data_IF_476581113715
#
_entry.id   IF_476581113715
#
_cell.length_a   1.000
_cell.length_b   1.000
_cell.length_c   1.000
_cell.angle_alpha   90.00
_cell.angle_beta   90.00
_cell.angle_gamma   90.00
#
_symmetry.space_group_name_H-M   'P 1'
#
loop_
_entity.id
_entity.type
_entity.pdbx_description
1 polymer ?
#
# COMPACT_ATOMS: atom_id res chain seq x y z
N UNK A 1 -5.60 20.47 10.75
CA UNK A 1 -5.94 21.14 9.54
C UNK A 1 -4.13 20.75 8.82
N UNK A 2 -3.60 21.86 9.23
CA UNK A 2 -2.06 21.93 8.69
C UNK A 2 -1.33 20.32 8.57
N UNK A 3 -1.33 19.72 9.30
CA UNK A 3 -0.78 18.62 9.60
C UNK A 3 -1.29 17.37 8.16
N UNK A 4 -2.38 17.48 7.69
CA UNK A 4 -2.69 16.62 6.60
C UNK A 4 -1.76 16.54 5.39
N UNK A 5 -1.57 18.09 4.99
CA UNK A 5 -0.56 18.58 3.88
C UNK A 5 1.03 18.08 4.14
N UNK A 6 1.10 17.99 5.16
CA UNK A 6 2.45 17.54 5.80
C UNK A 6 3.15 15.95 6.01
N UNK A 7 3.99 15.85 5.46
CA UNK A 7 4.62 14.30 5.97
C UNK A 7 4.66 14.28 7.53
N UNK A 8 4.62 12.84 7.77
CA UNK A 8 4.33 12.67 9.47
C UNK A 8 5.53 13.04 10.07
N UNK A 9 6.90 12.85 9.37
CA UNK A 9 8.20 12.99 10.21
C UNK A 9 7.91 14.41 10.69
N UNK A 10 7.00 15.29 10.35
CA UNK A 10 7.45 16.70 10.64
C UNK A 10 6.67 17.15 12.35
N UNK A 11 5.55 16.17 12.24
CA UNK A 11 5.03 16.04 13.67
C UNK A 11 4.71 15.08 14.41
N UNK A 12 5.14 13.74 13.77
CA UNK A 12 4.60 12.69 15.07
C UNK A 12 5.99 12.28 15.92
N UNK A 13 4.91 12.01 16.58
CA UNK A 13 5.89 11.82 18.54
C UNK A 13 6.30 10.93 18.17
N UNK A 14 6.86 10.94 19.98
CA UNK A 14 8.44 9.82 19.83
C UNK A 14 7.78 8.51 19.15
N UNK A 15 8.30 7.31 18.65
CA UNK A 15 8.10 5.70 18.72
C UNK A 15 7.70 5.33 20.17
N UNK A 16 6.48 4.30 19.91
CA UNK A 16 5.90 4.25 20.95
C UNK A 16 7.01 2.71 21.11
N UNK A 17 7.49 2.34 22.19
CA UNK A 17 8.49 1.58 22.84
C UNK A 17 8.35 0.22 22.67
N UNK A 18 8.84 -0.32 21.60
CA UNK A 18 9.09 -1.97 20.93
C UNK A 18 10.56 -2.46 20.40
N UNK A 19 11.25 -3.07 21.32
CA UNK A 19 12.75 -3.29 20.92
C UNK A 19 12.63 -3.70 19.98
N UNK A 20 12.09 -4.46 19.34
CA UNK A 20 12.14 -5.25 18.46
C UNK A 20 12.02 -4.66 17.19
N UNK A 21 11.57 -3.66 16.99
CA UNK A 21 11.18 -2.46 16.17
C UNK A 21 12.24 -1.37 16.19
N UNK A 22 13.33 -1.31 17.06
CA UNK A 22 14.87 -0.29 16.85
C UNK A 22 15.52 -1.06 16.23
N UNK A 23 16.33 -0.16 14.75
CA UNK A 23 17.39 -0.74 14.51
C UNK A 23 18.13 0.85 13.60
N UNK A 24 19.38 0.98 13.94
CA UNK A 24 20.23 1.80 13.21
C UNK A 24 21.14 1.09 12.01
N UNK A 25 21.10 -0.01 11.94
CA UNK A 25 21.49 -0.56 10.58
C UNK A 25 21.24 -1.48 10.29
N UNK A 26 21.43 -2.51 8.88
CA UNK A 26 20.33 -3.10 8.56
C UNK A 26 20.90 -4.62 9.22
N UNK A 27 21.84 -4.84 9.48
CA UNK A 27 22.20 -5.92 10.27
C UNK A 27 21.03 -5.99 11.79
N UNK A 28 20.44 -5.04 12.10
CA UNK A 28 19.62 -5.34 13.23
C UNK A 28 18.17 -5.41 12.85
N UNK A 29 18.13 -5.29 12.09
CA UNK A 29 16.61 -5.42 11.21
C UNK A 29 15.81 -6.66 11.66
N UNK A 30 15.12 -6.65 12.59
CA UNK A 30 14.20 -7.99 12.81
C UNK A 30 13.03 -8.14 12.20
N UNK A 31 12.22 -8.71 12.33
CA UNK A 31 10.97 -9.00 11.91
C UNK A 31 10.09 -8.88 13.55
N UNK A 32 9.12 -7.83 13.50
CA UNK A 32 8.19 -7.16 14.39
C UNK A 32 6.86 -7.12 14.20
N UNK A 33 5.92 -7.23 15.30
CA UNK A 33 4.81 -7.41 15.51
C UNK A 33 4.35 -6.19 15.76
N UNK A 34 3.67 -5.34 15.06
CA UNK A 34 3.48 -3.45 15.73
C UNK A 34 1.30 -3.95 16.03
N UNK A 35 1.53 -3.45 17.21
CA UNK A 35 0.06 -3.10 18.33
C UNK A 35 -0.26 -1.81 18.11
N UNK A 36 -1.19 -1.82 16.93
CA UNK A 36 -1.98 -0.59 16.68
C UNK A 36 -2.52 0.24 18.38
N UNK A 37 -2.13 0.85 19.33
CA UNK A 37 -2.54 1.78 20.53
C UNK A 37 -3.72 1.95 20.10
N UNK A 38 -4.32 1.58 21.78
CA UNK A 38 -5.97 1.39 21.97
C UNK A 38 -6.73 0.59 20.86
N UNK A 39 -6.31 -0.95 20.61
CA UNK A 39 -6.86 -1.47 20.42
C UNK A 39 -6.36 -2.79 20.53
N UNK A 40 -6.41 -4.40 20.47
CA UNK A 40 -5.99 -5.09 20.26
C UNK A 40 -5.24 -5.69 18.64
N UNK A 41 -5.32 -5.07 17.84
CA UNK A 41 -5.20 -5.85 16.58
C UNK A 41 -3.54 -4.94 16.20
N UNK A 42 -2.97 -6.32 15.61
CA UNK A 42 -1.43 -5.93 15.73
C UNK A 42 -1.50 -6.36 13.84
N UNK A 43 -0.60 -6.50 13.83
CA UNK A 43 0.38 -6.57 12.17
C UNK A 43 2.20 -6.87 12.45
N UNK A 44 2.19 -7.73 11.31
CA UNK A 44 3.56 -8.07 11.24
C UNK A 44 4.47 -7.71 10.06
N UNK A 45 5.84 -6.85 10.62
CA UNK A 45 6.16 -6.17 9.40
C UNK A 45 8.04 -7.00 9.84
N UNK A 46 8.43 -7.22 8.53
CA UNK A 46 9.45 -8.02 7.80
C UNK A 46 10.48 -7.38 7.38
N UNK A 47 11.91 -7.29 7.81
CA UNK A 47 12.95 -6.55 7.04
C UNK A 47 13.22 -7.36 6.03
N UNK A 48 13.49 -5.89 4.77
CA UNK A 48 13.36 -6.24 4.08
C UNK A 48 15.09 -5.51 3.20
N UNK A 49 15.81 -6.33 3.09
CA UNK A 49 17.46 -6.04 2.90
C UNK A 49 17.75 -4.89 1.57
N UNK A 50 18.92 -4.39 1.80
CA UNK A 50 19.15 -3.30 0.79
C UNK A 50 19.95 -3.89 -0.61
N UNK A 51 19.59 -3.27 -1.52
CA UNK A 51 20.37 -3.81 -2.75
C UNK A 51 19.99 -3.27 -3.95
N UNK A 52 20.66 -4.28 -5.07
CA UNK A 52 20.44 -3.72 -6.71
C UNK A 52 19.76 -5.30 -7.26
N UNK A 53 19.04 -4.44 -8.10
CA UNK A 53 18.29 -5.61 -8.80
C UNK A 53 17.93 -5.22 -10.11
N UNK A 54 17.43 -5.84 -11.11
CA UNK A 54 16.95 -5.33 -12.42
C UNK A 54 15.07 -5.30 -12.06
N UNK A 55 15.16 -4.07 -12.10
CA UNK A 55 12.97 -4.16 -12.10
C UNK A 55 12.48 -3.92 -13.91
N UNK A 56 11.58 -4.58 -13.91
CA UNK A 56 10.58 -4.86 -14.97
C UNK A 56 11.43 -6.21 -15.56
N UNK A 57 10.34 -6.66 -17.09
CA UNK A 57 10.53 -8.26 -17.47
C UNK A 57 11.67 -8.31 -18.52
N UNK A 58 12.93 -9.04 -19.15
CA UNK A 58 13.07 -9.46 -19.70
C UNK A 58 12.37 -9.36 -21.24
N UNK A 59 12.75 -9.24 -22.29
CA UNK A 59 11.60 -9.04 -23.84
C UNK A 59 11.28 -10.74 -23.97
N UNK A 60 12.06 -11.78 -23.31
CA UNK A 60 11.63 -12.99 -23.73
C UNK A 60 10.66 -13.67 -22.59
N UNK A 61 10.39 -13.05 -21.50
CA UNK A 61 9.56 -13.39 -20.61
C UNK A 61 7.95 -13.58 -21.35
N UNK A 62 7.39 -15.02 -20.94
CA UNK A 62 6.42 -14.98 -21.53
C UNK A 62 4.97 -14.67 -21.10
N UNK A 63 4.07 -13.86 -21.43
CA UNK A 63 3.09 -12.89 -20.97
C UNK A 63 3.77 -11.65 -20.72
N UNK A 64 4.88 -11.40 -20.95
CA UNK A 64 4.86 -9.79 -20.45
C UNK A 64 4.47 -9.14 -21.07
N UNK A 65 3.90 -7.56 -20.81
CA UNK A 65 3.54 -6.47 -21.78
C UNK A 65 4.69 -5.39 -21.90
N UNK A 66 4.22 -4.64 -22.86
CA UNK A 66 5.24 -3.37 -23.48
C UNK A 66 5.65 -2.74 -22.03
N UNK A 67 4.63 -2.15 -21.13
CA UNK A 67 5.24 -1.25 -20.52
C UNK A 67 6.02 -2.32 -19.34
N UNK A 68 6.69 -3.08 -19.17
CA UNK A 68 7.52 -3.88 -18.11
C UNK A 68 8.65 -3.56 -18.36
N UNK A 69 9.20 -3.07 -19.76
CA UNK A 69 10.93 -2.94 -20.27
C UNK A 69 10.98 -1.34 -20.08
N UNK A 70 12.29 -1.28 -20.67
CA UNK A 70 13.18 -1.81 -20.49
C UNK A 70 13.35 -2.41 -19.03
N UNK A 71 14.10 -3.45 -18.74
CA UNK A 71 14.84 -3.23 -17.86
C UNK A 71 15.88 -2.49 -17.62
N UNK A 72 16.09 -2.22 -15.83
CA UNK A 72 16.69 -1.04 -15.08
C UNK A 72 17.48 -1.47 -14.07
N UNK A 73 18.37 -1.02 -13.86
CA UNK A 73 19.10 -1.27 -12.86
C UNK A 73 18.62 -0.28 -11.64
N UNK A 74 17.80 -0.91 -10.68
CA UNK A 74 17.27 -0.08 -9.75
C UNK A 74 18.04 -0.40 -8.11
N UNK A 75 18.66 0.72 -7.49
CA UNK A 75 19.23 0.33 -5.57
C UNK A 75 18.13 0.89 -4.93
N UNK A 76 17.78 -0.54 -4.03
CA UNK A 76 17.13 0.05 -3.19
C UNK A 76 17.95 0.05 -1.89
N UNK A 77 17.10 1.08 -1.01
CA UNK A 77 17.63 1.12 0.47
C UNK A 77 16.65 0.01 1.36
N UNK A 78 17.72 -0.51 2.68
CA UNK A 78 16.86 -1.49 3.01
C UNK A 78 15.24 -0.90 3.93
N UNK A 79 14.26 -1.31 4.41
CA UNK A 79 12.72 -1.38 4.73
C UNK A 79 12.58 -2.19 5.51
N UNK A 80 11.32 -2.09 6.46
CA UNK A 80 10.51 -2.91 6.34
C UNK A 80 9.16 -3.22 5.53
N UNK A 81 8.66 -3.93 5.64
CA UNK A 81 7.17 -4.19 5.01
C UNK A 81 6.32 -4.87 5.30
N UNK A 82 5.15 -4.78 5.08
CA UNK A 82 3.94 -5.68 5.63
C UNK A 82 3.97 -6.80 5.33
N UNK A 83 3.85 -7.74 6.25
CA UNK A 83 3.89 -9.45 6.02
C UNK A 83 2.92 -9.81 5.45
N UNK A 84 1.58 -8.91 5.22
CA UNK A 84 0.61 -9.36 4.57
C UNK A 84 -0.09 -7.87 3.89
N UNK A 85 -0.87 -7.78 3.08
CA UNK A 85 -1.76 -6.87 2.61
C UNK A 85 -2.61 -5.90 4.43
N UNK A 86 -2.95 -5.06 4.00
CA UNK A 86 -3.46 -4.20 5.25
C UNK A 86 -5.54 -4.94 5.30
N UNK A 87 -5.34 -5.17 6.18
CA UNK A 87 -6.30 -5.65 6.76
C UNK A 87 -7.91 -4.86 6.99
N UNK A 88 -8.82 -5.49 6.59
CA UNK A 88 -10.15 -4.54 7.42
C UNK A 88 -9.92 -4.25 8.91
N UNK A 89 -9.64 -5.21 9.37
CA UNK A 89 -9.45 -5.34 11.10
C UNK A 89 -8.76 -4.30 11.17
N UNK A 90 -7.54 -4.00 10.56
CA UNK A 90 -6.53 -2.71 10.41
C UNK A 90 -6.94 -1.14 9.89
N UNK A 91 -8.01 -1.45 8.77
CA UNK A 91 -8.35 -0.10 7.92
C UNK A 91 -9.22 0.45 8.67
N UNK A 92 -10.15 -0.14 9.22
CA UNK A 92 -11.64 0.36 9.51
C UNK A 92 -11.55 0.78 10.89
N UNK A 93 -10.56 0.78 11.89
CA UNK A 93 -9.72 1.28 12.96
C UNK A 93 -9.85 2.75 12.57
N UNK A 94 -9.11 3.37 11.76
CA UNK A 94 -8.95 4.55 10.66
C UNK A 94 -10.47 4.70 9.75
N UNK A 95 -10.40 4.46 8.77
CA UNK A 95 -11.23 4.47 7.60
C UNK A 95 -12.90 4.62 8.07
N UNK A 96 -13.34 3.77 9.41
CA UNK A 96 -14.56 3.93 10.04
C UNK A 96 -14.43 4.76 11.20
N UNK A 97 -13.56 4.87 11.72
CA UNK A 97 -13.30 5.61 12.89
C UNK A 97 -13.76 4.61 14.62
N UNK A 98 -13.42 3.03 14.04
CA UNK A 98 -13.94 2.16 15.35
C UNK A 98 -13.03 2.97 15.92
N UNK A 99 -11.58 2.81 15.98
CA UNK A 99 -11.02 3.25 17.41
C UNK A 99 -11.68 4.33 18.11
N UNK A 100 -11.91 5.46 17.67
CA UNK A 100 -12.87 6.23 18.17
C UNK A 100 -14.09 6.19 18.96
N UNK A 101 -14.94 5.49 18.14
CA UNK A 101 -15.70 4.78 18.75
C UNK A 101 -15.51 3.72 19.90
N UNK A 102 -14.88 2.80 19.87
CA UNK A 102 -14.41 2.25 21.27
C UNK A 102 -13.66 3.01 21.93
N UNK A 103 -13.41 3.82 21.99
CA UNK A 103 -12.82 4.61 23.22
C UNK A 103 -14.13 5.79 24.02
N UNK A 104 -15.08 6.03 23.12
CA UNK A 104 -16.28 6.61 23.35
C UNK A 104 -17.01 5.54 23.89
N UNK A 105 -17.49 4.35 23.80
CA UNK A 105 -18.55 3.33 24.07
C UNK A 105 -17.83 3.00 25.15
N UNK A 106 -16.27 2.61 25.61
CA UNK A 106 -15.85 2.10 26.74
C UNK A 106 -15.45 3.14 27.74
N UNK A 107 -15.47 4.61 27.62
CA UNK A 107 -15.16 5.30 28.30
C UNK A 107 -13.71 5.65 28.95
N UNK A 108 -12.69 5.57 27.86
CA UNK A 108 -11.43 5.39 28.29
C UNK A 108 -10.78 6.76 27.61
N UNK A 109 -10.01 7.09 28.20
CA UNK A 109 -9.33 8.59 27.87
C UNK A 109 -8.04 8.30 26.54
N UNK A 110 -8.48 9.48 25.79
CA UNK A 110 -7.50 9.80 24.87
C UNK A 110 -5.89 9.82 25.39
N UNK A 111 -5.17 9.19 24.25
CA UNK A 111 -3.48 9.06 24.96
C UNK A 111 -3.05 10.76 23.54
N UNK A 112 -1.90 11.18 23.82
CA UNK A 112 -1.11 12.10 23.17
C UNK A 112 -1.50 11.48 21.65
N UNK A 113 -1.24 10.03 21.54
CA UNK A 113 -0.96 9.98 20.24
C UNK A 113 -2.25 9.30 19.21
N UNK A 114 -3.33 9.25 20.14
CA UNK A 114 -4.96 9.32 19.87
C UNK A 114 -5.55 10.88 19.43
N UNK A 115 -5.07 11.68 20.38
CA UNK A 115 -5.23 13.30 20.20
C UNK A 115 -4.44 13.56 18.33
N UNK A 116 -3.63 13.18 18.72
CA UNK A 116 -2.59 13.42 17.03
C UNK A 116 -3.41 12.22 15.97
N UNK A 117 -4.09 11.69 16.02
CA UNK A 117 -3.95 10.55 15.12
C UNK A 117 -5.44 11.19 14.62
N UNK A 118 -6.25 11.51 15.71
CA UNK A 118 -7.53 12.09 15.29
C UNK A 118 -7.91 13.44 14.77
N UNK A 119 -6.78 13.86 14.52
CA UNK A 119 -6.30 15.05 13.73
C UNK A 119 -6.16 14.94 12.02
N UNK A 120 -5.76 13.67 11.83
CA UNK A 120 -5.72 12.95 9.92
C UNK A 120 -7.17 12.80 9.44
N UNK A 121 -7.04 13.62 8.56
CA UNK A 121 -8.78 13.29 7.94
C UNK A 121 -8.91 12.10 7.76
N UNK A 122 -9.96 11.08 7.16
CA UNK A 122 -10.36 10.38 7.45
C UNK A 122 -11.96 10.15 5.96
N UNK A 123 -11.85 9.04 5.53
CA UNK A 123 -12.85 8.72 4.64
C UNK A 123 -14.59 9.40 5.17
N UNK A 124 -15.00 10.08 4.10
CA UNK A 124 -16.53 10.23 4.22
C UNK A 124 -17.49 8.92 4.20
N UNK A 125 -18.67 8.54 5.00
CA UNK A 125 -19.11 7.30 5.10
C UNK A 125 -19.27 6.77 3.72
N UNK A 126 -19.30 5.52 3.34
CA UNK A 126 -19.04 4.85 2.06
C UNK A 126 -20.45 5.11 1.77
N UNK A 127 -21.46 4.39 0.78
CA UNK A 127 -22.30 4.43 0.07
C UNK A 127 -23.04 3.22 0.04
N UNK A 128 -22.13 2.34 0.57
CA UNK A 128 -22.23 0.78 0.65
C UNK A 128 -21.62 -0.14 1.56
N UNK A 129 -21.75 -1.35 1.72
CA UNK A 129 -20.32 -1.90 2.37
C UNK A 129 -19.17 -1.98 1.05
N UNK A 130 -17.95 -1.49 1.94
CA UNK A 130 -17.19 -1.77 1.13
C UNK A 130 -16.51 -2.96 0.65
N UNK A 131 -16.87 -3.84 1.87
CA UNK A 131 -16.52 -6.12 1.40
C UNK A 131 -16.81 -6.45 0.26
N UNK A 132 -17.75 -5.68 -0.07
CA UNK A 132 -18.83 -6.04 -0.75
C UNK A 132 -19.52 -7.84 -0.75
N UNK A 133 -19.51 -8.38 0.35
CA UNK A 133 -20.07 -9.28 1.22
C UNK A 133 -18.61 -10.46 0.84
N UNK A 134 -17.68 -10.35 0.37
CA UNK A 134 -16.44 -11.20 0.11
C UNK A 134 -16.05 -11.67 1.44
N UNK A 135 -15.72 -10.82 2.45
CA UNK A 135 -15.10 -11.20 4.16
C UNK A 135 -14.45 -9.55 4.36
N UNK A 136 -14.45 -9.87 5.92
CA UNK A 136 -14.21 -9.12 6.84
C UNK A 136 -12.56 -9.64 7.75
N UNK A 137 -13.12 -10.29 8.87
CA UNK A 137 -12.01 -10.31 10.00
C UNK A 137 -10.91 -11.16 8.92
N UNK A 138 -9.64 -10.90 9.05
CA UNK A 138 -8.20 -11.46 8.48
C UNK A 138 -8.59 -11.49 6.87
N UNK A 139 -9.09 -10.45 6.08
CA UNK A 139 -9.42 -10.10 5.02
C UNK A 139 -8.50 -9.10 4.45
N UNK A 140 -7.92 -8.76 3.45
CA UNK A 140 -7.55 -7.27 2.56
C UNK A 140 -8.77 -6.20 2.81
N UNK A 141 -8.10 -5.35 2.99
CA UNK A 141 -9.07 -4.34 2.99
C UNK A 141 -8.79 -3.65 1.89
N UNK A 142 -9.85 -3.18 0.65
CA UNK A 142 -10.24 -3.11 -0.64
C UNK A 142 -10.94 -1.85 -1.06
N UNK A 143 -10.88 -1.69 -2.39
CA UNK A 143 -11.88 -0.13 -2.44
C UNK A 143 -11.39 0.76 -2.52
N UNK A 144 -10.37 1.67 -1.54
CA UNK A 144 -9.85 2.36 -1.36
C UNK A 144 -9.39 3.17 -2.46
N UNK A 145 -9.45 4.34 -2.75
CA UNK A 145 -8.24 5.23 -3.50
C UNK A 145 -6.38 5.14 -3.02
N UNK A 146 -6.00 5.31 -3.59
CA UNK A 146 -4.26 5.82 -3.48
C UNK A 146 -4.05 6.93 -2.46
N UNK A 147 -5.06 8.07 -2.69
CA UNK A 147 -5.11 8.92 -1.56
C UNK A 147 -5.70 8.57 -0.02
N UNK A 148 -6.42 7.33 0.01
CA UNK A 148 -7.06 7.19 1.20
C UNK A 148 -5.84 6.23 1.78
N UNK A 149 -5.25 5.03 0.92
CA UNK A 149 -4.27 4.35 1.57
C UNK A 149 -3.01 5.20 2.21
N UNK A 150 -2.90 6.35 1.66
CA UNK A 150 -1.64 7.37 2.21
C UNK A 150 -2.05 8.08 3.46
N UNK A 151 -3.57 8.00 3.70
CA UNK A 151 -3.66 8.71 4.69
C UNK A 151 -4.27 7.94 5.77
N UNK A 152 -4.23 6.67 5.42
CA UNK A 152 -4.05 5.73 6.26
C UNK A 152 -2.84 5.46 6.87
N UNK A 153 -1.87 5.27 6.07
CA UNK A 153 -0.45 5.51 6.72
C UNK A 153 0.21 6.43 7.60
N UNK A 154 -0.79 7.71 7.44
CA UNK A 154 -0.62 8.77 8.33
C UNK A 154 -1.16 8.30 9.34
N UNK A 155 -2.24 8.39 9.42
CA UNK A 155 -2.84 7.41 10.86
C UNK A 155 -2.10 6.59 11.87
N UNK A 156 -1.45 5.54 10.84
CA UNK A 156 -0.54 4.86 11.56
C UNK A 156 0.68 5.28 11.96
N UNK A 157 0.92 6.03 11.57
CA UNK A 157 2.01 7.26 11.60
C UNK A 157 2.00 7.75 12.71
N UNK A 158 0.81 8.48 13.12
CA UNK A 158 0.59 8.78 14.30
C UNK A 158 0.46 7.95 15.42
N UNK A 159 -0.55 6.97 15.25
CA UNK A 159 -0.60 5.73 16.27
C UNK A 159 0.11 5.43 16.72
N UNK A 160 1.57 5.09 16.52
CA UNK A 160 2.86 4.41 16.64
C UNK A 160 3.83 5.13 17.06
N UNK A 161 4.26 6.96 16.57
CA UNK A 161 4.95 7.61 16.21
C UNK A 161 6.29 6.53 15.32
N UNK A 162 6.03 5.65 14.33
CA UNK A 162 7.18 5.48 13.17
C UNK A 162 6.17 5.92 12.62
N UNK A 163 7.43 6.11 10.90
CA UNK A 163 7.08 6.73 9.48
C UNK A 163 6.37 5.71 8.69
N UNK A 164 5.12 5.61 8.27
CA UNK A 164 4.70 4.55 7.63
C UNK A 164 4.21 5.31 6.37
N UNK A 165 4.29 4.58 5.39
CA UNK A 165 4.23 4.89 4.08
C UNK A 165 3.75 3.65 2.87
N UNK A 166 3.00 4.43 2.17
CA UNK A 166 3.15 2.86 0.76
C UNK A 166 4.53 2.76 -0.40
N UNK A 167 4.24 1.61 -0.25
CA UNK A 167 5.98 1.53 -1.02
C UNK A 167 6.13 2.13 -2.83
N UNK A 168 7.54 2.75 -2.63
CA UNK A 168 7.29 2.88 -4.61
C UNK A 168 7.38 1.41 -4.87
N UNK A 169 6.77 1.54 -6.24
CA UNK A 169 6.75 0.61 -7.51
C UNK A 169 7.85 -0.29 -7.22
N UNK A 170 9.09 0.50 -7.28
CA UNK A 170 10.20 -0.21 -7.63
C UNK A 170 10.55 -0.97 -5.87
N UNK A 171 10.82 -0.57 -4.98
CA UNK A 171 10.45 -1.01 -3.43
C UNK A 171 9.58 -2.34 -3.68
N UNK A 172 7.93 -2.20 -4.19
CA UNK A 172 6.85 -3.47 -4.28
C UNK A 172 8.01 -4.47 -5.04
N UNK A 173 8.36 -3.98 -6.48
CA UNK A 173 9.13 -5.38 -7.19
C UNK A 173 10.19 -5.87 -6.47
N UNK A 174 11.57 -5.21 -6.01
CA UNK A 174 12.15 -5.38 -4.99
C UNK A 174 11.72 -7.18 -3.81
N UNK A 175 10.70 -6.68 -3.43
CA UNK A 175 10.10 -7.17 -2.34
C UNK A 175 9.75 -8.44 -2.76
N UNK A 176 9.06 -8.12 -3.85
CA UNK A 176 7.96 -9.33 -4.49
C UNK A 176 8.91 -10.12 -5.13
N UNK A 177 9.88 -10.09 -5.76
CA UNK A 177 10.73 -10.68 -6.34
C UNK A 177 11.76 -11.63 -4.97
N UNK A 178 12.19 -11.31 -4.41
CA UNK A 178 13.03 -11.40 -3.17
C UNK A 178 14.34 -12.15 -3.50
N UNK A 179 15.04 -11.53 -4.12
CA UNK A 179 16.20 -11.92 -4.51
C UNK A 179 16.49 -12.84 -5.95
N UNK A 180 15.11 -13.48 -6.52
CA UNK A 180 15.04 -13.93 -8.19
C UNK A 180 14.86 -13.32 -8.77
N UNK A 181 15.46 -13.74 -9.75
CA UNK A 181 14.88 -13.03 -11.52
C UNK A 181 13.83 -13.46 -12.43
N UNK A 182 13.08 -14.32 -11.82
CA UNK A 182 12.39 -15.50 -12.24
C UNK A 182 11.13 -14.49 -12.94
N UNK A 183 9.68 -15.19 -13.46
CA UNK A 183 8.75 -14.61 -13.71
C UNK A 183 7.61 -14.40 -12.39
N UNK A 184 8.22 -15.52 -11.53
CA UNK A 184 7.50 -15.25 -9.88
C UNK A 184 8.86 -15.46 -8.79
N UNK A 185 8.35 -15.13 -7.80
CA UNK A 185 8.83 -15.57 -6.17
C UNK A 185 9.39 -16.85 -6.27
N UNK A 186 8.59 -17.73 -7.23
CA UNK A 186 8.92 -19.55 -6.53
C UNK A 186 9.16 -19.87 -7.61
N UNK A 187 9.12 -19.10 -8.69
CA UNK A 187 10.00 -19.50 -10.31
C UNK A 187 9.34 -19.38 -11.86
N UNK A 188 9.45 -19.97 -13.03
CA UNK A 188 8.74 -19.38 -14.09
C UNK A 188 7.64 -19.91 -14.38
N UNK A 189 7.36 -20.89 -13.43
CA UNK A 189 6.01 -22.12 -13.88
C UNK A 189 4.79 -21.74 -13.68
N UNK A 190 3.55 -21.02 -14.30
CA UNK A 190 2.72 -20.91 -13.35
C UNK A 190 1.87 -21.95 -12.81
N UNK A 191 2.24 -23.28 -13.18
CA UNK A 191 1.40 -24.25 -12.37
C UNK A 191 1.81 -24.45 -11.25
N UNK A 192 2.49 -23.35 -10.39
CA UNK A 192 3.03 -23.98 -8.71
C UNK A 192 2.03 -22.31 -8.86
N UNK A 193 1.22 -21.69 -9.00
CA UNK A 193 0.72 -20.52 -8.35
C UNK A 193 -0.35 -21.20 -7.61
N UNK A 194 -0.94 -22.37 -7.98
CA UNK A 194 -1.65 -22.71 -6.82
C UNK A 194 -1.32 -22.84 -5.44
N UNK A 195 0.18 -22.40 -5.03
CA UNK A 195 0.33 -23.05 -3.75
C UNK A 195 0.85 -21.63 -3.11
N UNK A 196 1.16 -20.54 -4.10
CA UNK A 196 1.15 -19.20 -3.11
C UNK A 196 0.45 -18.16 -3.95
N UNK A 197 -1.06 -18.17 -4.27
CA UNK A 197 -1.50 -17.24 -4.96
C UNK A 197 -3.48 -17.65 -4.90
N UNK A 198 -3.75 -16.75 -4.48
CA UNK A 198 -5.29 -16.93 -4.74
C UNK A 198 -5.41 -15.70 -6.14
N UNK A 199 -6.02 -16.65 -7.35
CA UNK A 199 -6.13 -15.91 -8.38
C UNK A 199 -7.47 -16.42 -9.49
N UNK A 200 -7.68 -16.16 -10.38
CA UNK A 200 -8.74 -16.24 -11.46
C UNK A 200 -9.67 -17.78 -11.46
N UNK A 201 -8.25 -18.82 -11.50
CA UNK A 201 -8.57 -20.43 -11.27
C UNK A 201 -9.08 -20.82 -9.85
N UNK A 202 -8.87 -20.12 -8.75
CA UNK A 202 -8.68 -21.06 -7.56
C UNK A 202 -9.31 -19.75 -6.07
N UNK A 203 -9.36 -18.54 -6.59
CA UNK A 203 -10.21 -17.70 -5.86
C UNK A 203 -11.64 -18.06 -5.05
N UNK A 204 -12.34 -18.73 -5.84
CA UNK A 204 -14.23 -18.76 -5.83
C UNK A 204 -14.67 -17.40 -6.25
N UNK A 205 -14.07 -17.11 -6.92
CA UNK A 205 -15.04 -15.44 -7.09
C UNK A 205 -14.87 -14.63 -6.10
N UNK A 206 -13.94 -14.82 -5.33
CA UNK A 206 -13.72 -13.71 -4.12
C UNK A 206 -12.27 -13.25 -3.64
N UNK A 207 -11.97 -12.63 -3.22
CA UNK A 207 -10.38 -12.35 -2.30
C UNK A 207 -10.60 -13.34 -0.72
N UNK A 208 -9.24 -13.39 -0.78
CA UNK A 208 -9.90 -14.48 0.33
C UNK A 208 -8.34 -13.97 2.04
N UNK A 209 -8.39 -14.61 3.27
CA UNK A 209 -7.76 -13.89 4.13
C UNK A 209 -6.14 -13.76 3.98
N UNK A 210 -5.62 -13.08 4.73
CA UNK A 210 -4.52 -12.97 4.03
C UNK A 210 -3.74 -13.92 4.49
N UNK A 211 -2.65 -14.53 4.05
CA UNK A 211 -1.18 -14.95 4.94
C UNK A 211 -1.86 -16.78 4.16
N UNK A 212 -2.60 -17.52 3.41
CA UNK A 212 -3.52 -18.30 3.61
C UNK A 212 -2.51 -19.18 2.38
N UNK A 213 -1.65 -18.93 1.80
CA UNK A 213 -0.48 -19.35 0.46
C UNK A 213 0.61 -19.55 1.20
N UNK A 214 1.55 -20.03 0.48
CA UNK A 214 2.76 -19.87 1.03
C UNK A 214 3.50 -18.57 0.35
N UNK A 215 4.41 -18.25 1.46
CA UNK A 215 5.29 -16.73 0.88
C UNK A 215 6.56 -16.99 -0.32
N UNK A 216 6.48 -15.55 -0.19
CA UNK A 216 7.50 -15.38 -1.17
C UNK A 216 9.19 -15.54 -0.09
N UNK A 217 10.54 -15.81 -1.02
CA UNK A 217 12.10 -16.09 -0.22
C UNK A 217 11.59 -15.17 1.26
N UNK A 218 11.60 -14.12 0.96
CA UNK A 218 11.70 -13.06 2.51
C UNK A 218 10.68 -12.98 3.27
N UNK A 219 9.73 -14.10 3.30
CA UNK A 219 8.28 -14.57 4.14
C UNK A 219 7.47 -13.26 3.75
N UNK A 220 6.83 -12.53 3.00
CA UNK A 220 6.05 -12.01 2.70
C UNK A 220 4.92 -12.85 1.94
N UNK A 221 4.21 -12.52 2.19
CA UNK A 221 2.46 -12.95 1.81
C UNK A 221 1.87 -12.54 0.65
N UNK A 222 0.99 -13.06 -0.02
CA UNK A 222 0.16 -12.70 -1.32
C UNK A 222 0.89 -11.67 -1.93
N UNK A 223 1.63 -11.52 -2.51
CA UNK A 223 2.27 -11.44 -3.07
C UNK A 223 2.14 -11.43 -5.48
N UNK A 224 1.44 -12.18 -5.24
CA UNK A 224 1.20 -12.63 -6.60
C UNK A 224 -0.46 -13.31 -6.16
N UNK A 225 -1.53 -12.08 -6.37
CA UNK A 225 -2.74 -12.20 -6.00
C UNK A 225 -3.22 -11.83 -4.78
N UNK A 226 -4.47 -12.32 -4.50
CA UNK A 226 -5.43 -11.83 -3.48
C UNK A 226 -6.00 -10.73 -3.90
N UNK A 227 -5.40 -9.42 -3.74
CA UNK A 227 -5.52 -8.17 -4.07
C UNK A 227 -4.43 -7.41 -4.81
N UNK A 228 -4.69 -6.79 -5.55
CA UNK A 228 -3.69 -6.20 -6.44
C UNK A 228 -3.44 -4.69 -5.38
N UNK A 229 -2.25 -4.11 -5.18
CA UNK A 229 -2.08 -3.19 -4.40
C UNK A 229 -1.57 -2.04 -4.96
N UNK A 230 -2.22 -0.68 -3.93
CA UNK A 230 -1.35 0.27 -4.11
C UNK A 230 0.52 0.65 -4.17
N UNK A 231 0.70 1.16 -4.88
CA UNK A 231 2.03 1.60 -4.99
C UNK A 231 2.16 3.26 -5.00
N UNK A 232 3.21 3.88 -4.94
CA UNK A 232 3.09 5.87 -4.62
C UNK A 232 2.99 6.08 -6.36
N UNK A 233 3.24 5.32 -6.98
CA UNK A 233 3.47 5.88 -8.80
C UNK A 233 2.87 5.76 -9.29
N UNK A 234 3.20 6.64 -10.32
CA UNK A 234 2.18 7.11 -11.30
C UNK A 234 2.99 5.99 -13.05
N UNK A 235 1.35 5.50 -13.23
CA UNK A 235 1.69 4.69 -14.61
C UNK A 235 2.44 5.93 -16.05
N UNK A 236 2.83 5.14 -16.47
CA UNK A 236 3.41 5.36 -18.04
C UNK A 236 3.21 4.43 -19.11
N UNK A 237 2.55 4.17 -20.19
CA UNK A 237 2.24 3.72 -21.13
C UNK A 237 3.44 2.89 -21.84
N UNK A 238 4.58 4.25 -22.02
CA UNK A 238 5.71 3.93 -22.20
C UNK A 238 6.76 3.20 -21.30
N UNK A 239 6.22 2.43 -20.59
CA UNK A 239 6.99 1.46 -19.14
C UNK A 239 8.11 2.31 -18.79
N UNK A 240 9.52 1.55 -18.56
CA UNK A 240 10.61 2.29 -17.91
C UNK A 240 11.49 2.85 -18.63
N UNK A 241 10.84 3.30 -20.20
CA UNK A 241 11.44 4.00 -21.24
C UNK A 241 12.73 5.13 -20.66
N UNK A 242 11.93 5.98 -19.84
CA UNK A 242 12.55 6.97 -19.12
C UNK A 242 13.44 6.70 -18.22
N UNK A 243 13.87 5.73 -17.57
CA UNK A 243 14.97 5.30 -16.85
C UNK A 243 16.03 4.29 -17.79
N UNK A 244 15.54 4.38 -18.92
CA UNK A 244 16.62 3.37 -19.67
C UNK A 244 18.12 3.60 -19.82
N UNK A 245 18.99 3.08 -19.76
CA UNK A 245 20.77 2.92 -19.22
C UNK A 245 21.26 3.24 -18.41
N UNK A 246 20.40 3.98 -17.46
CA UNK A 246 21.01 4.45 -16.11
C UNK A 246 20.22 3.46 -15.09
N UNK A 247 21.14 3.77 -13.84
CA UNK A 247 21.10 3.13 -12.41
C UNK A 247 20.65 4.12 -11.39
N UNK A 248 19.51 3.49 -10.70
CA UNK A 248 18.71 4.76 -10.45
C UNK A 248 18.67 3.93 -8.55
N UNK A 249 18.54 5.16 -7.56
CA UNK A 249 18.89 4.97 -6.20
C UNK A 249 17.21 5.36 -5.93
N UNK A 250 16.56 4.29 -5.34
CA UNK A 250 15.29 4.33 -4.57
C UNK A 250 14.18 5.40 -5.63
N UNK A 251 14.17 5.25 -7.11
CA UNK A 251 13.31 5.44 -7.72
C UNK A 251 11.96 5.50 -7.40
N UNK A 252 11.28 7.04 -8.23
CA UNK A 252 9.71 6.84 -7.90
C UNK A 252 9.65 8.07 -9.27
N UNK A 253 8.72 7.36 -10.15
CA UNK A 253 7.63 8.03 -11.27
C UNK A 253 6.08 8.84 -10.24
N UNK A 254 6.71 10.29 -9.99
CA UNK A 254 5.46 11.34 -9.88
C UNK A 254 3.88 10.63 -10.37
N UNK A 255 3.08 10.67 -9.69
CA UNK A 255 2.12 10.60 -10.73
C UNK A 255 1.42 11.75 -11.39
N UNK A 256 1.04 12.03 -12.31
CA UNK A 256 0.58 12.97 -13.70
C UNK A 256 -1.08 13.36 -13.15
N UNK A 257 -2.14 12.39 -13.15
CA UNK A 257 -3.01 12.27 -13.22
C UNK A 257 -4.04 11.70 -12.16
N UNK A 258 -5.45 12.31 -11.72
CA UNK A 258 -5.66 11.71 -10.85
C UNK A 258 -5.75 10.30 -10.82
N UNK A 259 -6.08 9.97 -11.91
CA UNK A 259 -6.05 7.96 -12.08
C UNK A 259 -4.99 7.87 -13.30
N UNK A 260 -4.63 6.88 -13.48
CA UNK A 260 -3.57 6.38 -14.14
C UNK A 260 -2.01 6.38 -12.96
N UNK A 261 -3.05 5.48 -11.54
CA UNK A 261 -1.94 5.16 -10.61
C UNK A 261 -1.32 3.87 -10.60
N UNK A 262 -0.37 3.67 -10.10
CA UNK A 262 0.34 2.20 -10.54
C UNK A 262 -0.69 0.94 -9.51
N UNK A 263 -0.73 0.08 -10.04
CA UNK A 263 -1.06 -1.26 -8.78
C UNK A 263 -0.33 -2.42 -9.22
N UNK A 264 -0.17 -3.01 -8.04
CA UNK A 264 1.10 -4.64 -8.80
C UNK A 264 0.44 -5.85 -7.83
N UNK A 265 1.34 -6.86 -8.22
CA UNK A 265 0.68 -8.16 -7.90
C UNK A 265 -0.37 -8.88 -8.46
N UNK A 266 -1.05 -8.41 -9.04
CA UNK A 266 -2.04 -8.88 -9.87
C UNK A 266 -3.64 -9.26 -8.33
N UNK A 267 -4.88 -9.93 -8.67
CA UNK A 267 -5.84 -10.36 -7.38
C UNK A 267 -6.45 -11.76 -8.16
N UNK A 268 -7.38 -11.80 -7.07
CA UNK A 268 -8.09 -12.97 -7.33
C UNK A 268 -9.14 -12.87 -8.76
N UNK A 269 -8.84 -12.15 -9.25
CA UNK A 269 -9.72 -12.20 -10.30
C UNK A 269 -9.09 -12.23 -11.52
N UNK A 270 -7.71 -12.30 -11.44
CA UNK A 270 -6.50 -12.21 -12.69
C UNK A 270 -5.84 -13.25 -13.02
N UNK A 271 -5.77 -13.42 -14.02
CA UNK A 271 -5.32 -14.51 -14.74
C UNK A 271 -3.69 -14.55 -14.56
N UNK A 272 -3.03 -15.90 -14.27
CA UNK A 272 -1.37 -16.10 -14.16
C UNK A 272 -0.68 -14.93 -14.68
N UNK A 273 -0.80 -14.43 -15.87
CA UNK A 273 0.42 -13.60 -16.47
C UNK A 273 0.28 -12.05 -15.99
N UNK A 274 -1.28 -11.83 -15.17
CA UNK A 274 -1.00 -10.50 -14.56
C UNK A 274 -0.49 -10.40 -12.74
N UNK A 275 -0.01 -11.93 -12.84
CA UNK A 275 0.25 -12.25 -11.23
C UNK A 275 1.99 -12.38 -11.35
N UNK A 276 2.39 -12.32 -12.45
CA UNK A 276 3.98 -12.10 -12.27
C UNK A 276 4.57 -10.49 -11.84
N UNK A 277 6.05 -10.80 -10.78
CA UNK A 277 6.67 -9.98 -10.58
C UNK A 277 6.44 -8.40 -11.07
N UNK A 278 7.00 -8.32 -12.41
CA UNK A 278 7.18 -7.40 -12.93
C UNK A 278 5.41 -6.97 -13.79
N UNK A 279 4.69 -7.39 -13.24
CA UNK A 279 3.44 -7.09 -14.03
C UNK A 279 2.88 -6.04 -13.86
N UNK A 280 2.24 -4.96 -14.17
CA UNK A 280 1.91 -3.78 -14.16
C UNK A 280 0.41 -3.46 -14.22
N UNK A 281 -0.24 -3.08 -13.23
CA UNK A 281 -1.42 -2.39 -14.04
C UNK A 281 -1.69 -0.72 -13.29
N UNK A 282 -2.90 -0.37 -12.93
CA UNK A 282 -3.20 0.83 -13.14
C UNK A 282 -4.74 1.46 -12.89
N UNK A 283 -4.95 2.23 -11.98
CA UNK A 283 -6.03 3.13 -11.78
C UNK A 283 -6.77 3.87 -12.93
N UNK A 284 -8.16 3.40 -13.09
CA UNK A 284 -8.70 3.64 -14.22
C UNK A 284 -10.04 4.72 -13.84
N UNK A 285 -10.16 5.43 -14.46
CA UNK A 285 -11.59 6.63 -13.76
C UNK A 285 -12.62 5.65 -13.67
N UNK A 286 -13.39 4.43 -14.26
CA UNK A 286 -14.91 3.76 -14.42
C UNK A 286 -14.39 3.06 -12.76
N UNK A 287 -13.36 2.91 -12.18
CA UNK A 287 -13.45 2.34 -10.88
C UNK A 287 -13.96 3.06 -9.89
N UNK A 288 -14.89 4.36 -10.26
CA UNK A 288 -15.33 4.87 -9.23
C UNK A 288 -17.12 5.03 -9.90
N UNK A 289 -17.25 4.43 -10.83
CA UNK A 289 -18.47 4.84 -11.56
C UNK A 289 -20.03 4.21 -10.97
N UNK A 290 -19.91 3.78 -10.20
CA UNK A 290 -20.96 2.93 -8.91
C UNK A 290 -21.24 4.22 -8.20
N UNK A 291 -20.46 4.64 -7.90
CA UNK A 291 -20.25 6.28 -6.45
C UNK A 291 -21.28 6.67 -6.58
N UNK A 292 -22.92 6.52 -6.31
CA UNK A 292 -23.70 8.04 -6.66
C UNK A 292 -23.53 8.89 -5.98
N UNK A 293 -22.85 9.46 -5.28
CA UNK A 293 -22.44 10.62 -3.95
C UNK A 293 -22.29 12.03 -5.30
N UNK A 294 -22.58 12.73 -5.05
CA UNK A 294 -22.03 14.33 -5.26
C UNK A 294 -21.24 15.25 -4.99
N UNK A 295 -20.18 15.45 -4.99
CA UNK A 295 -19.45 14.85 -6.05
C UNK A 295 -18.80 13.77 -5.41
N UNK A 296 -18.64 12.87 -6.61
CA UNK A 296 -18.39 11.40 -6.48
C UNK A 296 -16.93 11.71 -4.91
N UNK A 297 -16.89 10.49 -4.09
CA UNK A 297 -15.81 10.25 -3.15
C UNK A 297 -14.47 10.35 -3.51
N UNK A 298 -13.39 11.06 -2.66
CA UNK A 298 -12.08 11.10 -3.13
C UNK A 298 -11.29 9.89 -2.66
N UNK A 299 -12.32 9.06 -1.51
CA UNK A 299 -11.83 7.95 -1.03
C UNK A 299 -11.59 6.37 -1.06
N UNK A 300 -12.63 6.72 -2.55
CA UNK A 300 -13.20 5.15 -2.26
C UNK A 300 -13.29 4.83 -3.92
N UNK A 301 -12.70 4.03 -4.56
CA UNK A 301 -12.90 3.03 -6.35
C UNK A 301 -13.80 2.22 -5.88
N UNK A 302 -15.20 2.43 -6.12
CA UNK A 302 -16.34 1.47 -5.94
C UNK A 302 -16.37 0.22 -6.62
N UNK A 303 -15.80 0.92 -7.73
CA UNK A 303 -15.65 -0.21 -8.50
C UNK A 303 -14.10 -1.06 -9.05
N UNK A 304 -13.29 -0.86 -7.97
CA UNK A 304 -12.00 -1.90 -7.75
C UNK A 304 -12.03 -2.77 -6.31
N UNK A 305 -12.63 -3.76 -6.62
CA UNK A 305 -13.36 -4.53 -5.15
C UNK A 305 -11.99 -5.77 -5.05
N UNK A 306 -10.98 -5.65 -5.85
CA UNK A 306 -9.79 -6.11 -6.05
C UNK A 306 -8.12 -5.22 -5.48
N UNK A 307 -8.55 -4.70 -5.36
CA UNK A 307 -7.19 -3.24 -4.94
C UNK A 307 -6.91 -2.81 -3.81
N UNK A 308 -6.41 -3.54 -2.94
CA UNK A 308 -5.92 -2.49 -1.34
C UNK A 308 -4.70 -2.37 -1.30
N UNK A 309 -3.97 -2.40 -0.25
CA UNK A 309 -2.09 -2.41 -0.30
C UNK A 309 -1.77 -2.81 0.96
N UNK A 310 -0.45 -2.55 0.40
CA UNK A 310 0.29 -2.96 1.87
C UNK A 310 1.59 -1.58 2.92
N UNK A 311 2.08 -1.55 4.03
CA UNK A 311 2.56 -0.84 4.12
C UNK A 311 4.19 -0.80 4.38
N UNK A 312 5.05 0.17 4.15
CA UNK A 312 6.36 -0.06 4.68
C UNK A 312 6.82 1.30 5.23
N UNK A 313 8.01 1.13 5.91
CA UNK A 313 8.72 1.52 6.96
C UNK A 313 9.82 1.70 6.56
N UNK A 314 11.06 2.64 6.05
CA UNK A 314 12.29 2.89 5.58
C UNK A 314 13.34 2.49 7.30
N UNK A 315 14.07 1.78 6.86
CA UNK A 315 14.88 1.52 8.33
C UNK A 315 15.57 3.20 8.63
N UNK A 316 15.87 3.85 7.70
CA UNK A 316 15.99 5.83 7.75
C UNK A 316 14.72 6.36 7.83
N UNK A 317 14.55 7.00 8.88
CA UNK A 317 13.07 7.87 8.70
C UNK A 317 13.87 8.82 8.08
N UNK A 318 13.41 9.41 6.87
CA UNK A 318 13.53 10.39 5.71
C UNK A 318 13.22 11.86 6.75
N UNK A 319 14.39 12.89 6.36
CA UNK A 319 13.96 14.12 6.84
C UNK A 319 13.00 14.84 6.35
N UNK A 320 12.41 15.69 6.67
CA UNK A 320 10.92 16.31 6.05
C UNK A 320 10.86 16.34 4.74
N UNK A 321 11.94 17.21 4.12
CA UNK A 321 12.42 17.47 2.45
C UNK A 321 12.42 16.24 1.78
N UNK A 322 12.93 15.00 2.27
CA UNK A 322 13.01 13.53 1.95
C UNK A 322 11.57 13.62 1.65
N UNK A 323 11.07 13.28 2.61
CA UNK A 323 9.86 12.60 2.64
C UNK A 323 8.35 13.59 2.41
N UNK A 324 8.72 14.61 1.46
CA UNK A 324 7.36 15.43 0.96
C UNK A 324 7.85 14.34 -0.79
N UNK A 325 8.37 13.49 -1.23
CA UNK A 325 8.18 12.48 -2.08
C UNK A 325 8.00 11.55 -2.24
N UNK A 326 7.42 11.22 -0.90
CA UNK A 326 6.65 9.92 -0.58
C UNK A 326 4.96 10.57 0.19
N UNK A 327 4.54 11.58 0.02
CA UNK A 327 3.37 12.62 0.47
C UNK A 327 2.50 12.28 -0.56
N UNK A 328 1.28 12.78 -0.22
CA UNK A 328 0.38 13.16 -0.81
C UNK A 328 0.91 14.41 -2.31
N UNK A 329 0.70 13.79 -3.50
CA UNK A 329 0.85 14.90 -4.76
C UNK A 329 -0.07 15.86 -4.60
N UNK A 330 0.45 16.73 -5.24
CA UNK A 330 -0.51 18.41 -5.37
C UNK A 330 -1.95 18.27 -6.23
N UNK A 331 -2.13 16.96 -6.83
CA UNK A 331 -3.27 16.58 -7.58
C UNK A 331 -4.05 16.05 -6.28
N UNK A 332 -3.71 15.20 -5.27
CA UNK A 332 -4.50 14.98 -4.47
C UNK A 332 -4.82 15.78 -3.60
N UNK A 333 -3.94 16.79 -2.88
CA UNK A 333 -4.23 17.96 -2.33
C UNK A 333 -5.28 18.90 -2.55
N UNK A 334 -5.01 19.38 -3.98
CA UNK A 334 -5.86 19.89 -5.04
C UNK A 334 -7.14 19.34 -4.52
N UNK A 335 -7.53 17.91 -5.12
CA UNK A 335 -8.83 17.14 -4.47
C UNK A 335 -9.49 17.15 -3.10
N UNK A 336 -8.57 16.84 -2.48
CA UNK A 336 -8.90 17.51 -1.13
C UNK A 336 -9.90 18.52 -0.46
N UNK A 337 -9.11 19.94 -1.12
CA UNK A 337 -9.45 21.15 -0.66
C UNK A 337 -10.58 21.26 -1.59
N UNK A 338 -10.92 21.05 -3.03
CA UNK A 338 -11.79 20.93 -3.69
C UNK A 338 -13.32 20.34 -3.15
N UNK A 339 -13.27 19.13 -2.90
CA UNK A 339 -13.68 17.93 -2.60
C UNK A 339 -14.60 18.13 -1.01
N UNK A 340 -13.70 19.00 -0.15
CA UNK A 340 -14.44 19.34 1.52
C UNK A 340 -15.10 20.57 0.91
N UNK A 341 -14.70 21.74 0.18
CA UNK A 341 -15.54 22.96 -0.15
C UNK A 341 -16.64 22.56 -1.01
N UNK A 342 -17.14 21.80 -1.77
CA UNK A 342 -17.69 21.01 -2.06
C UNK A 342 -18.78 20.33 -1.30
N UNK A 343 -18.25 19.78 -0.36
CA UNK A 343 -19.11 18.92 1.18
C UNK A 343 -19.43 19.93 1.93
N UNK A 344 -18.89 21.18 2.01
CA UNK A 344 -19.24 22.35 3.05
C UNK A 344 -18.06 21.75 4.49
N UNK A 345 -17.59 20.96 3.79
CA UNK A 345 -16.55 20.18 5.25
C UNK A 345 -15.23 21.25 5.24
N UNK A 346 -14.79 21.13 6.46
CA UNK A 346 -13.60 22.41 7.10
C UNK A 346 -12.41 21.65 5.98
N UNK A 347 -12.12 22.98 5.28
CA UNK A 347 -10.81 22.54 4.75
C UNK A 347 -9.93 22.12 5.67
N UNK A 348 -9.49 20.59 4.23
CA UNK A 348 -7.78 20.05 5.61
C UNK A 348 -6.27 20.83 5.56
#
# INVERSE_FOLDING_TARGET
MKRSHAPPVEWMLKPVELPAAVATTEAEMEPYTERIGGTDVTFDMVPIPGGKFLMGSPASEPGRRDDEGPQIEVEIEPFWMGKHEVTWDEYELWGMGLDQQRRRVLGLPSTEYDDLADTVSMPTKPYTDMTFGMGRDGYPAICMTQLSAKMYCKWLSAKTGRYYRLPTEAEWEYACRAGTTTAYSFGDDPDDLDDYAWYYDNSDDQYQKVGQKKPNPWGLYDMHGNVAEWVLDGYSPEGYQAFAGKSWKNPIAPPKEVFRRVIRGGSWFDDADRLRSAARSFSEEDWKSQDPQIPQSIWFMTDADYVGFRVVRPLRTPTPKEALRYDLDEIQKNDMIEYAAAKGLPTP
#
